data_IF_119811502156
#
_entry.id   IF_119811502156
#
_cell.length_a   1.000
_cell.length_b   1.000
_cell.length_c   1.000
_cell.angle_alpha   90.00
_cell.angle_beta   90.00
_cell.angle_gamma   90.00
#
_symmetry.space_group_name_H-M   'P 1'
#
loop_
_entity.id
_entity.type
_entity.pdbx_description
1 polymer ?
#
# COMPACT_ATOMS: atom_id res chain seq x y z
N UNK A 1 44.91 32.06 -68.12
CA UNK A 1 45.92 32.01 -67.69
C UNK A 1 45.47 30.29 -67.18
N UNK A 2 46.55 29.55 -67.47
CA UNK A 2 46.92 28.22 -66.99
C UNK A 2 46.89 28.38 -65.42
N UNK A 3 46.84 27.38 -64.87
CA UNK A 3 47.42 26.38 -63.97
C UNK A 3 46.72 25.10 -63.47
N UNK A 4 46.76 23.84 -63.79
CA UNK A 4 46.72 22.84 -62.28
C UNK A 4 47.51 22.94 -61.07
N UNK A 5 47.20 22.33 -59.93
CA UNK A 5 47.92 21.67 -59.19
C UNK A 5 46.82 20.56 -58.53
N UNK A 6 47.37 19.45 -58.41
CA UNK A 6 46.96 18.28 -57.68
C UNK A 6 47.09 17.53 -56.42
N UNK A 7 46.04 16.93 -56.41
CA UNK A 7 46.06 15.72 -54.84
C UNK A 7 46.57 15.79 -53.90
N UNK A 8 46.88 15.96 -52.41
CA UNK A 8 47.00 14.81 -51.85
C UNK A 8 45.89 14.44 -50.84
N UNK A 9 45.29 12.94 -50.43
CA UNK A 9 44.64 12.46 -49.44
C UNK A 9 45.04 12.46 -48.74
N UNK A 10 44.89 13.39 -47.36
CA UNK A 10 45.85 13.02 -46.07
C UNK A 10 44.95 11.59 -45.25
N UNK A 11 45.87 10.75 -45.01
CA UNK A 11 45.50 9.48 -44.17
C UNK A 11 45.18 9.80 -42.49
N UNK A 12 44.00 9.21 -42.26
CA UNK A 12 44.45 8.23 -40.77
C UNK A 12 43.64 9.39 -39.50
N UNK A 13 42.19 8.76 -39.23
CA UNK A 13 42.28 8.25 -37.69
C UNK A 13 40.95 7.50 -37.25
N UNK A 14 41.62 6.65 -37.40
CA UNK A 14 40.78 5.63 -36.44
C UNK A 14 39.85 5.73 -35.05
N UNK A 15 38.88 6.11 -35.04
CA UNK A 15 38.09 6.15 -33.87
C UNK A 15 37.30 4.88 -33.72
N UNK A 16 37.42 3.33 -33.38
CA UNK A 16 36.38 2.71 -32.87
C UNK A 16 35.80 2.89 -31.46
N UNK A 17 34.67 4.01 -31.45
CA UNK A 17 33.80 3.61 -30.65
C UNK A 17 33.74 2.11 -29.97
N UNK A 18 34.86 1.82 -29.04
CA UNK A 18 34.47 0.59 -28.22
C UNK A 18 32.69 0.80 -28.12
N UNK A 19 31.80 0.04 -28.40
CA UNK A 19 30.46 0.33 -27.95
C UNK A 19 30.72 -0.87 -26.75
N UNK A 20 30.80 -0.73 -25.91
CA UNK A 20 29.92 -1.51 -24.61
C UNK A 20 28.76 -2.13 -24.69
N UNK A 21 29.01 -3.68 -25.34
CA UNK A 21 27.42 -4.55 -25.50
C UNK A 21 27.28 -4.25 -24.29
N UNK A 22 26.56 -3.91 -23.28
CA UNK A 22 26.15 -4.13 -22.40
C UNK A 22 25.18 -5.30 -22.66
N UNK A 23 25.24 -6.81 -22.00
CA UNK A 23 24.78 -7.85 -22.25
C UNK A 23 23.55 -7.47 -22.11
N UNK A 24 22.31 -7.99 -23.04
CA UNK A 24 21.06 -7.51 -22.68
C UNK A 24 20.31 -8.55 -21.52
N UNK A 25 20.99 -9.33 -21.23
CA UNK A 25 20.71 -10.21 -20.43
C UNK A 25 21.14 -9.51 -18.70
N UNK A 26 22.02 -9.23 -18.43
CA UNK A 26 22.48 -7.98 -17.03
C UNK A 26 21.36 -7.52 -17.17
N UNK A 27 21.24 -6.80 -17.72
CA UNK A 27 20.44 -5.42 -17.69
C UNK A 27 18.76 -5.80 -17.55
N UNK A 28 18.14 -6.78 -18.18
CA UNK A 28 17.00 -7.78 -18.16
C UNK A 28 16.67 -8.28 -16.17
N UNK A 29 18.08 -8.70 -16.02
CA UNK A 29 17.86 -9.08 -13.99
C UNK A 29 18.16 -8.11 -13.08
N UNK A 30 18.87 -6.80 -13.54
CA UNK A 30 18.71 -5.91 -12.67
C UNK A 30 16.87 -5.21 -12.58
N UNK A 31 16.70 -4.99 -14.00
CA UNK A 31 15.07 -4.67 -13.87
C UNK A 31 13.90 -5.84 -13.08
N UNK A 32 14.66 -7.14 -12.78
CA UNK A 32 13.67 -7.81 -12.57
C UNK A 32 14.01 -8.23 -10.96
N UNK A 33 15.21 -7.97 -10.33
CA UNK A 33 15.48 -7.76 -9.10
C UNK A 33 14.80 -6.41 -8.66
N UNK A 34 14.99 -5.39 -9.21
CA UNK A 34 14.33 -3.96 -8.95
C UNK A 34 12.80 -4.18 -8.77
N UNK A 35 12.23 -4.87 -9.47
CA UNK A 35 10.69 -5.39 -9.42
C UNK A 35 10.33 -6.04 -8.33
N UNK A 36 10.84 -7.27 -8.32
CA UNK A 36 10.62 -7.65 -6.84
C UNK A 36 10.48 -6.95 -5.47
N UNK A 37 11.77 -5.99 -5.59
CA UNK A 37 11.91 -4.82 -3.91
C UNK A 37 10.76 -4.01 -4.01
N UNK A 38 10.64 -3.72 -5.14
CA UNK A 38 9.10 -2.59 -5.47
C UNK A 38 7.95 -3.67 -4.95
N UNK A 39 7.63 -4.35 -5.39
CA UNK A 39 6.75 -5.50 -5.28
C UNK A 39 6.77 -5.94 -3.50
N UNK A 40 7.45 -5.79 -2.99
CA UNK A 40 7.96 -6.38 -1.43
C UNK A 40 7.40 -4.95 -0.64
N UNK A 41 7.72 -3.85 -0.87
CA UNK A 41 7.33 -2.55 -0.73
C UNK A 41 6.36 -2.18 -0.58
N UNK A 42 5.44 -2.44 -1.42
CA UNK A 42 4.14 -2.44 -1.97
C UNK A 42 3.16 -3.19 -0.86
N UNK A 43 3.77 -4.76 -0.95
CA UNK A 43 2.99 -5.45 0.55
C UNK A 43 2.95 -5.25 1.54
N UNK A 44 4.21 -4.14 2.23
CA UNK A 44 4.50 -4.18 3.56
C UNK A 44 3.87 -2.78 3.61
N UNK A 45 3.67 -1.87 2.40
CA UNK A 45 2.95 -0.53 2.76
C UNK A 45 1.54 -0.92 3.41
N UNK A 46 0.70 -2.01 2.21
CA UNK A 46 -0.40 -2.39 2.06
C UNK A 46 -1.04 -2.75 3.95
N UNK A 47 0.10 -3.85 3.81
CA UNK A 47 -0.07 -4.49 5.19
C UNK A 47 0.20 -3.42 6.54
N UNK A 48 0.89 -2.57 6.75
CA UNK A 48 1.04 -1.24 7.19
C UNK A 48 -0.67 -0.81 7.52
N UNK A 49 -1.10 -0.16 5.98
CA UNK A 49 -2.42 0.50 6.13
C UNK A 49 -3.41 -0.35 6.71
N UNK A 50 -3.41 -1.59 6.49
CA UNK A 50 -4.32 -2.76 6.95
C UNK A 50 -4.28 -2.58 8.74
N UNK A 51 -2.95 -2.51 8.90
CA UNK A 51 -3.13 -2.29 10.36
C UNK A 51 -3.37 -0.76 11.02
N UNK A 52 -3.26 0.12 10.65
CA UNK A 52 -4.03 1.31 10.69
C UNK A 52 -5.37 1.07 11.03
N UNK A 53 -5.87 1.08 10.04
CA UNK A 53 -7.01 0.50 9.83
C UNK A 53 -7.97 -0.45 10.76
N UNK A 54 -7.57 -1.35 11.14
CA UNK A 54 -7.68 -2.33 12.28
C UNK A 54 -7.85 -1.40 13.79
N UNK A 55 -6.34 -0.92 13.78
CA UNK A 55 -6.07 -0.32 15.41
C UNK A 55 -7.46 0.65 15.23
N UNK A 56 -7.43 1.40 14.57
CA UNK A 56 -8.82 2.75 14.31
C UNK A 56 -9.83 2.31 14.60
N UNK A 57 -10.25 1.17 14.10
CA UNK A 57 -11.80 0.52 14.55
C UNK A 57 -11.67 -0.05 15.76
N UNK A 58 -10.42 -0.75 16.58
CA UNK A 58 -10.46 -1.01 18.13
C UNK A 58 -10.44 0.14 18.70
N UNK A 59 -10.10 1.25 18.04
CA UNK A 59 -10.26 2.25 19.41
C UNK A 59 -11.87 2.79 19.00
N UNK A 60 -12.41 2.91 18.02
CA UNK A 60 -13.60 3.23 18.00
C UNK A 60 -14.95 2.11 18.84
N UNK A 61 -14.65 0.81 18.93
CA UNK A 61 -15.08 -0.13 19.40
C UNK A 61 -14.83 0.14 21.09
N UNK A 62 -13.99 0.13 21.31
CA UNK A 62 -13.33 0.47 22.66
C UNK A 62 -14.26 1.99 23.21
N UNK A 63 -14.60 3.28 22.80
CA UNK A 63 -15.22 4.29 23.03
C UNK A 63 -16.89 3.86 22.86
N UNK A 64 -17.11 3.40 21.64
CA UNK A 64 -18.44 3.27 21.93
C UNK A 64 -18.92 1.95 23.09
N UNK A 65 -18.49 0.98 23.56
CA UNK A 65 -18.49 0.00 24.80
C UNK A 65 -18.48 1.56 26.05
N UNK A 66 -17.70 2.25 26.39
CA UNK A 66 -17.52 2.97 26.85
C UNK A 66 -18.70 3.91 27.10
N UNK A 67 -19.08 4.40 25.76
CA UNK A 67 -19.86 5.43 26.31
C UNK A 67 -21.40 4.64 26.65
N UNK A 68 -21.61 3.46 25.91
CA UNK A 68 -22.73 2.08 26.46
C UNK A 68 -22.61 2.13 27.90
N UNK A 69 -21.47 1.89 28.34
CA UNK A 69 -21.39 1.78 30.31
C UNK A 69 -22.27 2.80 30.65
N UNK A 70 -21.26 4.48 30.07
CA UNK A 70 -21.78 5.35 30.70
C UNK A 70 -23.52 5.68 30.15
N UNK A 71 -23.69 5.75 29.55
CA UNK A 71 -25.69 5.77 29.08
C UNK A 71 -26.23 4.94 30.46
N UNK A 72 -25.75 3.29 30.90
CA UNK A 72 -26.77 2.89 31.35
C UNK A 72 -26.42 3.11 32.79
N UNK A 73 -25.18 4.01 33.13
CA UNK A 73 -25.31 4.61 34.80
C UNK A 73 -25.69 5.96 34.67
N UNK A 74 -25.97 6.90 33.95
CA UNK A 74 -27.30 8.27 33.93
C UNK A 74 -28.42 7.53 33.97
N UNK A 75 -28.65 6.61 32.82
CA UNK A 75 -30.11 5.95 33.02
C UNK A 75 -30.26 5.31 34.15
N UNK A 76 -29.55 4.69 35.16
CA UNK A 76 -29.74 4.17 36.14
C UNK A 76 -29.77 5.54 37.43
N UNK A 77 -28.56 6.12 37.38
CA UNK A 77 -28.51 7.57 38.59
C UNK A 77 -29.78 8.10 38.36
N UNK A 78 -30.69 8.24 37.35
CA UNK A 78 -31.85 9.66 36.87
C UNK A 78 -32.95 8.29 36.79
N UNK A 79 -32.81 7.10 36.90
CA UNK A 79 -34.22 6.22 36.76
C UNK A 79 -34.82 6.14 35.85
N UNK A 80 -34.81 7.05 34.59
CA UNK A 80 -35.30 6.52 33.73
C UNK A 80 -34.15 6.56 32.26
N UNK A 81 -34.95 5.56 31.50
CA UNK A 81 -34.40 4.57 30.47
C UNK A 81 -34.77 4.69 29.05
N UNK A 82 -36.24 5.43 29.25
CA UNK A 82 -36.72 5.34 28.07
C UNK A 82 -36.07 6.67 27.05
N UNK A 83 -35.33 6.58 26.29
CA UNK A 83 -35.10 8.01 25.02
C UNK A 83 -36.08 8.65 25.06
N UNK A 84 -37.04 8.47 24.78
CA UNK A 84 -38.19 9.26 24.36
C UNK A 84 -38.71 9.76 25.69
N UNK A 85 -38.63 9.80 26.65
CA UNK A 85 -38.86 10.62 27.75
C UNK A 85 -38.54 12.05 27.84
N UNK A 86 -39.51 13.02 27.98
CA UNK A 86 -39.13 14.05 28.12
C UNK A 86 -38.00 14.19 29.11
N UNK A 87 -37.71 14.04 30.20
CA UNK A 87 -36.95 14.13 31.41
C UNK A 87 -35.96 12.99 31.13
N UNK A 88 -35.64 12.27 30.14
CA UNK A 88 -34.45 11.70 29.35
C UNK A 88 -32.75 12.67 29.69
N UNK A 89 -32.34 11.87 30.47
CA UNK A 89 -31.07 12.86 30.75
C UNK A 89 -30.56 13.22 29.69
N UNK A 90 -29.73 14.15 28.99
CA UNK A 90 -29.51 15.27 28.13
C UNK A 90 -27.96 14.41 28.03
N UNK A 91 -27.41 13.93 28.98
CA UNK A 91 -26.03 13.58 28.82
C UNK A 91 -25.72 12.12 27.86
N UNK A 92 -27.13 11.10 28.58
CA UNK A 92 -27.25 9.78 28.05
C UNK A 92 -27.65 10.15 26.59
N UNK A 93 -28.68 11.19 26.39
CA UNK A 93 -29.07 11.87 24.94
C UNK A 93 -27.71 11.42 23.69
N UNK A 94 -26.75 12.57 24.54
CA UNK A 94 -25.64 12.84 23.71
C UNK A 94 -25.13 11.82 23.61
N UNK A 95 -24.66 10.65 24.71
CA UNK A 95 -23.62 9.63 24.34
C UNK A 95 -24.11 8.74 23.80
N UNK A 96 -25.31 8.32 23.57
CA UNK A 96 -26.01 7.35 22.24
C UNK A 96 -25.82 8.25 20.72
N UNK A 97 -25.96 9.34 21.00
CA UNK A 97 -25.63 9.82 19.39
C UNK A 97 -24.36 9.93 19.10
N UNK A 98 -23.17 9.68 19.86
CA UNK A 98 -22.11 10.10 19.71
C UNK A 98 -21.58 8.25 19.22
N UNK A 99 -22.09 7.47 20.50
CA UNK A 99 -22.12 6.04 20.20
C UNK A 99 -22.97 5.43 18.15
N UNK A 100 -24.14 5.85 18.26
CA UNK A 100 -24.66 5.32 17.16
C UNK A 100 -23.24 6.18 15.87
N UNK A 101 -23.14 7.41 15.98
CA UNK A 101 -21.67 7.72 14.77
C UNK A 101 -20.52 6.95 14.75
N UNK A 102 -20.08 6.91 15.87
CA UNK A 102 -18.86 5.73 15.97
C UNK A 102 -19.50 4.23 15.47
N UNK A 103 -20.50 3.91 15.34
CA UNK A 103 -20.98 2.94 14.63
C UNK A 103 -21.32 2.84 13.31
N UNK A 104 -21.32 3.96 12.93
CA UNK A 104 -21.45 4.45 11.15
C UNK A 104 -19.66 4.68 11.20
N UNK A 105 -19.17 4.95 11.77
CA UNK A 105 -17.68 4.98 11.43
C UNK A 105 -16.89 3.80 11.44
N UNK A 106 -17.17 2.85 12.51
CA UNK A 106 -16.55 1.09 12.25
C UNK A 106 -17.19 0.62 11.01
N UNK A 107 -18.40 1.36 10.32
CA UNK A 107 -18.82 0.36 9.35
C UNK A 107 -18.62 0.77 8.13
N UNK A 108 -18.01 2.41 8.03
CA UNK A 108 -17.08 3.00 6.87
C UNK A 108 -15.91 1.73 7.15
N UNK A 109 -15.28 1.68 8.28
CA UNK A 109 -13.76 1.54 8.24
C UNK A 109 -13.78 -0.12 7.70
N UNK A 110 -15.15 -1.06 8.06
CA UNK A 110 -15.11 -2.38 7.36
C UNK A 110 -14.72 -2.28 6.75
N UNK A 111 -15.76 -1.77 6.18
CA UNK A 111 -15.37 -1.58 4.00
C UNK A 111 -14.10 -1.15 3.72
N UNK A 112 -13.75 -0.04 4.15
CA UNK A 112 -12.16 0.40 4.06
C UNK A 112 -10.95 -1.33 3.70
N UNK A 113 -11.61 -1.87 5.20
CA UNK A 113 -10.72 -3.08 5.56
C UNK A 113 -11.19 -3.89 4.43
N UNK A 114 -11.61 -4.56 4.38
CA UNK A 114 -12.30 -5.40 3.08
C UNK A 114 -11.51 -5.28 1.68
N UNK A 115 -11.82 -4.02 1.35
CA UNK A 115 -11.02 -3.43 0.10
C UNK A 115 -9.81 -3.29 0.14
N UNK A 116 -9.23 -3.00 1.21
CA UNK A 116 -7.48 -2.67 1.37
C UNK A 116 -7.01 -4.39 1.64
N UNK A 117 -7.68 -5.38 2.51
CA UNK A 117 -7.12 -6.70 2.18
C UNK A 117 -7.35 -7.42 1.09
N UNK A 118 -8.01 -7.21 -0.28
CA UNK A 118 -8.00 -7.23 -0.93
C UNK A 118 -7.07 -6.91 -2.01
N UNK A 119 -6.54 -5.33 -1.98
CA UNK A 119 -5.74 -4.66 -2.66
C UNK A 119 -4.35 -5.59 -2.04
N UNK A 120 -4.48 -5.82 -1.39
CA UNK A 120 -3.32 -6.26 -0.15
C UNK A 120 -3.38 -8.21 -1.14
N UNK A 121 -3.68 -8.81 -1.08
CA UNK A 121 -3.96 -9.87 -1.58
C UNK A 121 -3.79 -9.68 -2.88
N UNK A 122 -3.73 -8.95 -4.16
CA UNK A 122 -3.65 -8.75 -5.28
C UNK A 122 -1.94 -8.44 -5.52
N UNK A 123 -1.51 -7.48 -4.59
CA UNK A 123 -0.07 -7.16 -4.53
C UNK A 123 1.07 -8.31 -4.26
N UNK A 124 0.58 -9.26 -3.02
CA UNK A 124 1.52 -10.32 -2.49
C UNK A 124 0.98 -11.58 -3.86
N UNK A 125 0.06 -11.28 -4.67
CA UNK A 125 0.16 -12.68 -5.68
C UNK A 125 0.93 -11.67 -6.75
N UNK A 126 1.01 -10.82 -7.12
CA UNK A 126 2.05 -10.27 -7.65
C UNK A 126 3.48 -10.31 -7.64
N UNK A 127 4.03 -9.70 -6.06
CA UNK A 127 5.11 -10.35 -5.68
C UNK A 127 5.56 -11.91 -5.46
N UNK A 128 4.31 -12.72 -5.06
CA UNK A 128 4.81 -13.98 -5.52
C UNK A 128 5.57 -14.23 -6.83
N UNK A 129 4.47 -14.28 -7.80
CA UNK A 129 5.12 -14.10 -9.21
C UNK A 129 6.07 -13.63 -9.61
N UNK A 130 6.49 -12.13 -9.60
CA UNK A 130 7.38 -11.38 -9.47
C UNK A 130 8.76 -12.36 -8.45
N UNK A 131 8.73 -13.08 -7.62
CA UNK A 131 9.81 -13.53 -6.59
C UNK A 131 10.26 -14.87 -8.00
N UNK A 132 9.12 -15.82 -7.83
CA UNK A 132 9.74 -16.73 -9.06
C UNK A 132 9.87 -16.79 -10.14
N UNK A 133 9.70 -15.78 -10.55
CA UNK A 133 10.40 -15.61 -12.27
C UNK A 133 12.11 -15.32 -11.94
N UNK A 134 12.34 -14.65 -10.75
CA UNK A 134 13.50 -14.44 -10.18
C UNK A 134 14.59 -15.57 -9.90
N UNK A 135 13.63 -16.50 -8.84
CA UNK A 135 14.20 -17.76 -8.72
C UNK A 135 14.82 -18.46 -10.09
N UNK A 136 13.57 -18.78 -10.69
CA UNK A 136 14.09 -19.61 -12.49
C UNK A 136 15.03 -18.91 -12.87
N UNK A 137 15.37 -17.82 -12.98
CA UNK A 137 16.46 -16.98 -13.74
C UNK A 137 17.57 -17.34 -12.81
N UNK A 138 17.65 -17.39 -11.50
CA UNK A 138 18.69 -17.84 -10.81
C UNK A 138 19.03 -19.38 -11.05
N UNK A 139 17.89 -20.12 -10.70
CA UNK A 139 18.41 -21.42 -11.08
C UNK A 139 19.00 -21.99 -12.42
N UNK A 140 18.85 -21.27 -13.62
CA UNK A 140 18.98 -21.75 -15.05
C UNK A 140 20.35 -21.12 -14.90
N UNK A 141 20.80 -19.86 -14.13
CA UNK A 141 22.73 -19.66 -14.30
C UNK A 141 23.16 -20.73 -13.36
N UNK A 142 22.86 -21.24 -12.22
CA UNK A 142 23.37 -22.55 -11.17
C UNK A 142 23.45 -23.84 -12.37
N UNK A 143 23.01 -23.71 -13.31
CA UNK A 143 23.23 -24.96 -14.53
C UNK A 143 23.86 -24.54 -16.10
N UNK A 144 23.92 -23.53 -15.80
CA UNK A 144 24.81 -23.01 -17.36
C UNK A 144 26.14 -22.72 -17.14
#
# INVERSE_FOLDING_TARGET
MRTEIRFTPYSSRSGTVTGVSVSTGVLRMKARESLVRLKEFQVREKQRQLGQLQMMMAEFERMTKDLENQIVFEEKKSGISDPSHFAYPTFAKAARQRADNLQVSIRELKMQQDAAELALEEVQAEYARAAALEERDTGTRLRA
#
